data_IF_738006715122
#
_entry.id   IF_738006715122
#
_cell.length_a   1.000
_cell.length_b   1.000
_cell.length_c   1.000
_cell.angle_alpha   90.00
_cell.angle_beta   90.00
_cell.angle_gamma   90.00
#
_symmetry.space_group_name_H-M   'P 1'
#
loop_
_entity.id
_entity.type
_entity.pdbx_description
1 polymer ?
#
# COMPACT_ATOMS: atom_id res chain seq x y z
N UNK A 1 -3.58 -11.30 -19.23
CA UNK A 1 -3.00 -10.30 -17.80
C UNK A 1 -1.95 -10.38 -17.96
N UNK A 2 -1.06 -9.04 -18.13
CA UNK A 2 0.21 -9.41 -17.68
C UNK A 2 0.56 -9.36 -16.46
N UNK A 3 1.75 -9.94 -16.18
CA UNK A 3 2.29 -9.86 -14.60
C UNK A 3 1.94 -8.87 -14.24
N UNK A 4 1.37 -8.94 -12.85
CA UNK A 4 1.56 -7.65 -11.94
C UNK A 4 3.16 -7.49 -12.11
N UNK A 5 4.27 -5.75 -12.78
CA UNK A 5 5.18 -5.54 -12.54
C UNK A 5 5.71 -5.49 -11.21
N UNK A 6 4.95 -4.85 -10.28
CA UNK A 6 5.19 -4.66 -9.22
C UNK A 6 4.27 -5.31 -7.55
N UNK A 7 5.07 -6.76 -7.55
CA UNK A 7 4.39 -7.54 -6.63
C UNK A 7 4.73 -7.22 -5.13
N UNK A 8 3.44 -6.91 -4.44
CA UNK A 8 4.00 -6.17 -2.71
C UNK A 8 3.69 -7.74 -2.30
N UNK A 9 4.66 -7.79 -1.13
CA UNK A 9 4.82 -8.92 -0.34
C UNK A 9 5.46 -8.27 0.89
N UNK A 10 4.55 -8.18 2.23
CA UNK A 10 4.79 -7.84 3.26
C UNK A 10 5.52 -8.74 4.38
N UNK A 11 6.41 -8.73 4.85
CA UNK A 11 6.89 -9.12 6.41
C UNK A 11 5.90 -9.13 7.52
N UNK A 12 5.79 -9.83 8.17
CA UNK A 12 4.99 -9.63 9.21
C UNK A 12 5.50 -8.77 10.30
N UNK A 13 6.42 -7.96 10.12
CA UNK A 13 7.01 -7.02 10.70
C UNK A 13 6.73 -5.29 10.11
N UNK A 14 6.50 -5.48 8.87
CA UNK A 14 5.62 -4.55 7.87
C UNK A 14 4.42 -4.40 8.06
N UNK A 15 3.61 -5.81 7.88
CA UNK A 15 2.13 -5.26 8.13
C UNK A 15 1.47 -5.37 9.14
N UNK A 16 2.04 -5.61 10.96
CA UNK A 16 1.92 -5.44 12.11
C UNK A 16 2.08 -3.75 12.49
N UNK A 17 3.22 -2.69 11.48
CA UNK A 17 3.10 -1.78 11.17
C UNK A 17 2.60 -0.63 10.47
N UNK A 18 2.14 -1.56 9.35
CA UNK A 18 0.90 -0.70 9.10
C UNK A 18 -0.18 -0.39 9.48
N UNK A 19 -0.54 -1.69 10.24
CA UNK A 19 -1.58 -1.72 10.94
C UNK A 19 -1.58 -0.86 12.34
N UNK A 20 -0.86 -1.06 12.27
CA UNK A 20 -0.63 -0.07 14.26
C UNK A 20 -0.47 1.38 13.27
N UNK A 21 0.26 2.11 12.08
CA UNK A 21 0.02 2.99 11.39
C UNK A 21 -1.79 3.30 10.94
N UNK A 22 -2.40 2.19 10.72
CA UNK A 22 -4.04 2.65 10.74
C UNK A 22 -4.60 2.85 12.05
N UNK A 23 -4.44 1.73 12.98
CA UNK A 23 -5.19 1.98 14.11
C UNK A 23 -4.55 3.56 14.70
N UNK A 24 -3.27 4.15 15.05
CA UNK A 24 -2.85 5.03 15.82
C UNK A 24 -3.16 6.23 14.77
N UNK A 25 -3.64 6.31 13.79
CA UNK A 25 -3.90 7.54 12.66
C UNK A 25 -4.17 8.68 12.90
N UNK A 26 -4.49 8.68 13.43
CA UNK A 26 -6.11 10.44 14.17
C UNK A 26 -4.45 11.46 13.51
N UNK A 27 -3.39 11.62 13.63
CA UNK A 27 -2.66 12.60 14.03
C UNK A 27 -1.47 12.41 11.92
N UNK A 28 -1.92 11.38 11.37
CA UNK A 28 -1.20 11.42 9.96
C UNK A 28 -2.25 12.11 9.25
N UNK A 29 -1.65 11.97 7.72
CA UNK A 29 -1.75 12.69 6.52
C UNK A 29 -3.01 11.53 5.87
N UNK A 30 -3.92 11.91 5.97
CA UNK A 30 -4.99 11.04 5.16
C UNK A 30 -4.25 10.36 4.09
N UNK A 31 -3.50 11.16 3.25
CA UNK A 31 -2.74 10.11 2.33
C UNK A 31 -1.52 9.31 2.70
N UNK A 32 -1.07 9.28 3.86
CA UNK A 32 0.11 8.04 4.59
C UNK A 32 -1.01 6.64 4.89
N UNK A 33 -2.20 7.32 5.32
CA UNK A 33 -3.31 6.20 5.74
C UNK A 33 -3.77 5.45 4.70
N UNK A 34 -3.93 5.99 3.28
CA UNK A 34 -4.56 5.74 1.82
C UNK A 34 -3.46 4.83 1.50
N UNK A 35 -2.11 4.76 1.59
CA UNK A 35 -0.74 4.30 0.77
C UNK A 35 -1.08 3.08 1.80
N UNK A 36 -0.72 3.27 3.08
CA UNK A 36 -0.48 2.09 3.90
C UNK A 36 -1.93 1.30 3.66
N UNK A 37 -3.51 1.44 3.94
CA UNK A 37 -4.50 0.60 2.91
C UNK A 37 -3.60 -0.30 1.66
N UNK A 38 -3.31 0.81 0.92
CA UNK A 38 -3.28 0.25 -0.43
C UNK A 38 -2.03 -1.47 -0.43
N UNK A 39 -1.13 -1.14 0.24
CA UNK A 39 0.11 -1.83 0.93
C UNK A 39 -0.74 -3.52 1.43
N UNK A 40 -1.57 -2.96 2.01
CA UNK A 40 -2.16 -3.56 2.94
C UNK A 40 -3.29 -4.82 1.96
N UNK A 41 -3.69 -4.00 1.48
CA UNK A 41 -4.91 -5.22 0.43
C UNK A 41 -4.14 -5.63 -1.11
N UNK A 42 -2.73 -5.21 -1.13
CA UNK A 42 -1.52 -5.18 -2.03
C UNK A 42 -0.95 -6.44 -1.97
N UNK A 43 -0.59 -7.04 -0.41
CA UNK A 43 0.08 -7.99 0.10
C UNK A 43 -0.49 -9.22 -0.74
N UNK A 44 0.59 -9.66 -1.20
CA UNK A 44 0.40 -11.32 -1.81
C UNK A 44 1.21 -12.28 -0.90
N UNK A 45 1.43 -12.09 0.44
CA UNK A 45 2.02 -12.85 1.48
C UNK A 45 0.93 -13.65 2.25
N UNK A 46 1.09 -14.48 2.92
CA UNK A 46 0.11 -15.69 3.39
C UNK A 46 -1.23 -14.89 4.06
N UNK A 47 -1.25 -13.88 5.06
CA UNK A 47 -1.97 -13.21 5.53
C UNK A 47 -2.51 -11.91 4.24
N UNK A 48 -2.10 -11.47 3.57
CA UNK A 48 -2.54 -10.75 2.70
C UNK A 48 -3.39 -10.88 1.27
N UNK A 49 -4.40 -10.08 1.05
CA UNK A 49 -5.79 -10.89 0.58
C UNK A 49 -5.29 -10.70 -1.03
N UNK A 50 -4.14 -10.30 -2.03
CA UNK A 50 -3.89 -10.06 -3.19
C UNK A 50 -4.69 -9.41 -3.90
N UNK A 51 -5.43 -7.91 -3.74
CA UNK A 51 -6.14 -7.88 -4.47
C UNK A 51 -5.49 -7.05 -5.95
N UNK A 52 -6.34 -7.05 -7.00
CA UNK A 52 -5.91 -6.43 -8.25
C UNK A 52 -6.15 -4.61 -7.78
N UNK A 53 -5.27 -3.88 -8.75
CA UNK A 53 -5.54 -2.35 -8.30
C UNK A 53 -6.80 -1.68 -8.49
N UNK A 54 -7.97 -2.45 -9.60
CA UNK A 54 -9.10 -1.84 -9.57
C UNK A 54 -9.97 -2.02 -8.25
N UNK A 55 -10.05 -3.36 -7.88
CA UNK A 55 -10.49 -3.76 -6.51
C UNK A 55 -10.16 -2.87 -5.77
N UNK A 56 -8.63 -2.68 -5.30
CA UNK A 56 -8.15 -2.07 -4.32
C UNK A 56 -8.56 -0.15 -4.77
N UNK A 57 -8.78 0.18 -6.01
CA UNK A 57 -8.99 1.70 -6.07
C UNK A 57 -10.26 1.38 -5.43
N UNK A 58 -11.29 0.85 -6.30
CA UNK A 58 -12.48 1.00 -5.80
C UNK A 58 -12.67 0.64 -4.22
N UNK A 59 -12.31 -0.34 -3.27
CA UNK A 59 -12.38 0.28 -2.04
C UNK A 59 -11.56 1.07 -0.75
N UNK A 60 -10.65 1.92 -1.53
CA UNK A 60 -9.99 2.70 -1.04
C UNK A 60 -10.53 4.42 -1.45
N UNK A 61 -11.77 4.31 -2.85
CA UNK A 61 -11.98 5.41 -3.55
C UNK A 61 -10.41 6.55 -3.92
N UNK A 62 -9.34 5.60 -4.69
CA UNK A 62 -8.51 6.40 -5.04
C UNK A 62 -8.21 5.79 -6.65
N UNK A 63 -7.21 6.16 -7.63
CA UNK A 63 -7.54 6.22 -8.54
C UNK A 63 -6.38 4.72 -8.25
N UNK A 64 -6.58 4.24 -9.55
CA UNK A 64 -5.69 2.79 -10.28
C UNK A 64 -3.86 3.25 -9.85
N UNK A 65 -3.96 4.66 -10.48
CA UNK A 65 -2.64 5.04 -10.60
C UNK A 65 -1.92 5.57 -9.68
N UNK A 66 -3.04 5.87 -8.06
CA UNK A 66 -2.47 5.42 -7.34
C UNK A 66 -2.02 4.33 -6.53
N UNK A 67 -2.84 3.62 -6.70
CA UNK A 67 -2.15 1.82 -6.37
C UNK A 67 -1.35 1.76 -7.13
N UNK A 68 -0.80 1.90 -8.23
CA UNK A 68 0.13 1.49 -8.89
C UNK A 68 1.46 2.06 -8.42
N UNK A 69 1.56 3.39 -8.08
CA UNK A 69 2.65 4.18 -7.66
C UNK A 69 2.86 4.02 -6.17
N UNK A 70 1.98 3.59 -5.34
CA UNK A 70 2.20 3.22 -4.31
C UNK A 70 2.90 2.02 -4.32
N UNK A 71 3.00 0.57 -5.24
CA UNK A 71 3.39 -0.52 -5.18
C UNK A 71 4.70 -0.48 -5.64
N UNK A 72 4.51 0.40 -6.81
CA UNK A 72 6.22 0.35 -7.65
C UNK A 72 6.69 1.53 -6.67
N UNK A 73 6.32 2.09 -5.58
CA UNK A 73 7.31 2.60 -4.68
C UNK A 73 8.01 1.47 -3.62
N UNK A 74 6.83 0.93 -3.43
CA UNK A 74 7.31 -0.37 -2.05
C UNK A 74 8.19 -1.09 -2.56
N UNK A 75 8.27 -1.57 -4.01
CA UNK A 75 9.20 -2.66 -4.75
C UNK A 75 10.30 -1.78 -5.08
N UNK A 76 10.44 -0.65 -5.46
CA UNK A 76 12.01 0.17 -5.58
C UNK A 76 12.46 0.92 -4.82
N UNK A 77 11.81 1.16 -3.63
CA UNK A 77 12.41 2.20 -2.73
C UNK A 77 11.63 1.43 -0.89
N UNK A 78 11.35 0.80 -1.29
CA UNK A 78 10.43 0.08 0.43
C UNK A 78 9.58 1.03 0.89
N UNK A 79 9.06 0.22 2.29
CA UNK A 79 7.56 1.02 2.82
C UNK A 79 8.14 2.58 3.66
N UNK A 80 8.78 2.92 3.53
CA UNK A 80 8.90 4.45 3.93
C UNK A 80 8.68 5.24 3.16
N UNK A 81 9.15 4.54 1.80
CA UNK A 81 9.21 5.39 0.77
C UNK A 81 8.03 5.41 -0.31
N UNK A 82 6.97 4.44 0.08
CA UNK A 82 5.52 4.54 -0.35
C UNK A 82 4.61 4.96 0.80
N UNK A 83 5.16 5.17 1.90
CA UNK A 83 4.11 5.79 3.13
C UNK A 83 4.58 7.14 2.79
N UNK A 84 5.14 7.90 2.75
CA UNK A 84 6.31 9.46 2.89
C UNK A 84 6.37 9.87 1.74
N UNK A 85 5.31 10.20 1.00
CA UNK A 85 5.29 11.03 -0.77
C UNK A 85 6.51 12.08 -0.42
N UNK A 86 7.38 12.15 -0.90
CA UNK A 86 8.21 13.49 -1.01
C UNK A 86 7.24 14.55 -1.07
N UNK A 87 7.40 15.65 -0.48
CA UNK A 87 7.07 16.73 -0.95
C UNK A 87 7.85 17.51 -1.79
N UNK A 88 6.98 18.04 -3.12
CA UNK A 88 7.57 18.55 -4.62
C UNK A 88 8.63 19.78 -3.52
#
# INVERSE_FOLDING_TARGET
MPLPKYVVRLTTEERASLEELIHTGSHRAAATLIHARILLKADVGPEGPSWDDDRIAEAIECSPSTVYRVRQAFVEEGMAAALFRKKP
#
